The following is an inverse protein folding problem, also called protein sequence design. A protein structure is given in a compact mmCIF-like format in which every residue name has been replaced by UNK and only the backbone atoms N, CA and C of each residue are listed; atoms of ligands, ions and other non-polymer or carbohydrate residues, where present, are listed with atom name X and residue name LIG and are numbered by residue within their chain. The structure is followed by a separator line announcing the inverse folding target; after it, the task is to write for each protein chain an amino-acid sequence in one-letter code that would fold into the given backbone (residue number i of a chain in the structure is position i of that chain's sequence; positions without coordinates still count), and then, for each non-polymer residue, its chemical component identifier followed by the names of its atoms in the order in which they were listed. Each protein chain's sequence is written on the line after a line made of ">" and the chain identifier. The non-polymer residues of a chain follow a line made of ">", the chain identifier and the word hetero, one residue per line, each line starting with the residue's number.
data_IF_450338899596
#
_entry.id   IF_450338899596
#
_cell.length_a   1.000
_cell.length_b   1.000
_cell.length_c   1.000
_cell.angle_alpha   90.00
_cell.angle_beta   90.00
_cell.angle_gamma   90.00
#
_symmetry.space_group_name_H-M   'P 1'
#
loop_
_entity.id
_entity.type
_entity.pdbx_description
1 polymer ?
#
# COMPACT_ATOMS: atom_id res chain seq x y z
N UNK A 1 9.26 -13.72 21.75
CA UNK A 1 9.64 -14.55 20.82
C UNK A 1 9.15 -15.43 19.67
N UNK A 2 8.59 -16.06 19.67
CA UNK A 2 7.74 -17.01 19.15
C UNK A 2 6.80 -16.57 17.96
N UNK A 3 5.83 -15.70 18.78
CA UNK A 3 4.55 -15.04 17.94
C UNK A 3 5.68 -14.14 16.76
N UNK A 4 6.71 -13.06 17.23
CA UNK A 4 7.29 -12.55 16.10
C UNK A 4 8.00 -13.10 15.40
N UNK A 5 8.79 -14.09 15.11
CA UNK A 5 9.24 -14.75 14.57
C UNK A 5 8.02 -16.05 13.65
N UNK A 6 6.77 -16.16 14.41
CA UNK A 6 5.78 -16.65 12.94
C UNK A 6 5.66 -15.48 11.98
N UNK A 7 5.03 -14.16 12.40
CA UNK A 7 4.74 -12.97 12.06
C UNK A 7 5.87 -12.85 10.97
N UNK A 8 7.13 -12.99 11.25
CA UNK A 8 8.27 -12.54 9.88
C UNK A 8 7.67 -14.16 9.03
N UNK A 9 8.06 -14.97 9.64
CA UNK A 9 7.79 -16.01 8.53
C UNK A 9 6.68 -15.87 7.71
N UNK A 10 5.40 -15.37 8.22
CA UNK A 10 4.34 -15.28 7.44
C UNK A 10 4.52 -14.48 6.32
N UNK A 11 5.20 -13.18 6.68
CA UNK A 11 5.42 -12.03 5.75
C UNK A 11 6.40 -12.29 4.41
N UNK A 12 7.74 -13.45 5.31
CA UNK A 12 8.11 -13.99 4.16
C UNK A 12 7.67 -14.77 3.33
N UNK A 13 6.54 -15.70 3.72
CA UNK A 13 5.86 -16.24 2.18
C UNK A 13 4.74 -15.43 1.92
N UNK A 14 4.00 -14.73 2.40
CA UNK A 14 3.68 -14.05 1.62
C UNK A 14 4.32 -12.88 0.65
N UNK A 15 5.02 -12.43 0.88
CA UNK A 15 6.31 -11.84 -0.03
C UNK A 15 6.84 -12.77 -1.43
N UNK A 16 6.96 -13.98 -1.18
CA UNK A 16 7.29 -14.99 -1.92
C UNK A 16 6.42 -15.40 -2.87
N UNK A 17 5.06 -15.26 -2.39
CA UNK A 17 3.88 -16.39 -3.06
C UNK A 17 3.33 -14.78 -4.03
N UNK A 18 3.32 -13.66 -3.14
CA UNK A 18 2.87 -12.63 -4.50
C UNK A 18 3.86 -12.21 -5.62
N UNK A 19 5.39 -12.13 -5.41
CA UNK A 19 6.13 -12.44 -6.32
C UNK A 19 6.22 -13.32 -7.59
N UNK A 20 5.77 -14.91 -7.32
CA UNK A 20 5.24 -15.79 -7.95
C UNK A 20 4.04 -14.99 -9.02
N UNK A 21 3.09 -14.74 -7.85
CA UNK A 21 2.07 -14.40 -9.03
C UNK A 21 2.23 -13.23 -10.06
N UNK A 22 2.88 -12.06 -9.94
CA UNK A 22 3.67 -11.60 -10.01
C UNK A 22 4.47 -12.16 -11.22
N UNK A 23 5.25 -12.88 -11.35
CA UNK A 23 5.83 -13.88 -12.50
C UNK A 23 5.00 -14.27 -13.44
N UNK A 24 3.84 -14.67 -13.39
CA UNK A 24 2.66 -15.30 -14.00
C UNK A 24 1.87 -14.02 -14.64
N UNK A 25 1.35 -13.30 -13.84
CA UNK A 25 0.65 -12.09 -14.27
C UNK A 25 1.21 -10.73 -13.79
N UNK A 26 2.29 -10.43 -14.76
CA UNK A 26 2.96 -9.41 -14.18
C UNK A 26 2.17 -7.71 -14.03
N UNK A 27 0.92 -7.39 -14.67
CA UNK A 27 -0.24 -6.59 -14.54
C UNK A 27 -1.24 -6.60 -13.91
N UNK A 28 -1.08 -7.65 -12.67
CA UNK A 28 -1.98 -7.71 -11.47
C UNK A 28 -1.62 -6.80 -10.79
N UNK A 29 -2.20 -6.09 -10.58
CA UNK A 29 -2.26 -4.30 -9.44
C UNK A 29 -2.97 -4.66 -8.22
N UNK A 30 -3.30 -5.98 -8.15
CA UNK A 30 -3.87 -6.81 -6.88
C UNK A 30 -2.58 -6.99 -6.07
N UNK A 31 -2.11 -7.99 -7.00
CA UNK A 31 -0.91 -8.42 -6.46
C UNK A 31 0.08 -7.63 -6.29
N UNK A 32 0.38 -6.46 -7.12
CA UNK A 32 1.38 -5.44 -6.73
C UNK A 32 0.81 -5.02 -5.29
N UNK A 33 -0.24 -4.60 -5.25
CA UNK A 33 -0.81 -4.02 -3.73
C UNK A 33 -0.57 -4.52 -2.64
N UNK A 34 -0.97 -5.71 -3.09
CA UNK A 34 -0.31 -7.11 -1.49
C UNK A 34 0.48 -6.80 -1.55
N UNK A 35 1.75 -7.46 -2.60
CA UNK A 35 3.25 -6.99 -2.22
C UNK A 35 3.88 -5.81 -1.70
N UNK A 36 3.16 -4.70 -2.22
CA UNK A 36 3.48 -3.48 -1.17
C UNK A 36 3.24 -3.91 0.25
N UNK A 37 2.05 -4.27 0.89
CA UNK A 37 1.62 -4.70 1.84
C UNK A 37 2.61 -5.28 2.74
N UNK A 38 2.97 -6.67 2.31
CA UNK A 38 3.77 -7.67 3.01
C UNK A 38 4.94 -7.26 2.63
N UNK A 39 5.83 -6.03 2.54
CA UNK A 39 7.13 -5.32 2.51
C UNK A 39 6.71 -4.28 3.20
N UNK A 40 5.78 -3.24 3.21
CA UNK A 40 5.92 -2.14 4.67
C UNK A 40 5.79 -3.91 6.11
N UNK A 41 5.13 -4.61 6.03
CA UNK A 41 5.08 -5.42 7.13
C UNK A 41 6.73 -6.03 7.50
N UNK A 42 7.91 -6.23 6.30
CA UNK A 42 9.02 -6.28 6.82
C UNK A 42 10.19 -5.13 6.57
N UNK A 43 9.51 -4.20 6.84
CA UNK A 43 9.97 -2.29 6.62
C UNK A 43 10.44 -2.11 5.40
N UNK A 44 10.69 -2.82 4.59
CA UNK A 44 11.06 -2.60 3.22
C UNK A 44 9.87 -1.55 2.60
N UNK A 45 10.29 -0.39 3.11
CA UNK A 45 9.34 0.66 2.26
C UNK A 45 9.64 1.41 1.06
N UNK A 46 10.72 0.60 0.74
CA UNK A 46 11.05 1.27 -0.84
C UNK A 46 10.58 0.13 -1.44
N UNK A 47 10.84 -0.90 -1.31
CA UNK A 47 10.44 -1.95 -2.15
C UNK A 47 8.30 -1.96 -1.88
N UNK A 48 8.14 -1.28 -1.08
CA UNK A 48 6.14 -1.29 -0.79
C UNK A 48 6.01 -0.06 -1.91
N UNK A 49 7.09 1.22 -1.69
CA UNK A 49 6.66 2.14 -2.49
C UNK A 49 6.37 2.13 -4.15
N UNK A 50 7.45 1.23 -4.67
CA UNK A 50 7.71 1.07 -6.14
C UNK A 50 6.58 -0.09 -6.57
N UNK A 51 5.86 -0.92 -5.52
CA UNK A 51 4.93 -2.37 -5.89
C UNK A 51 3.62 -1.31 -5.51
N UNK A 52 3.47 -0.40 -4.81
CA UNK A 52 2.04 0.16 -4.51
C UNK A 52 2.10 1.68 -6.19
N UNK A 53 3.48 2.20 -6.42
CA UNK A 53 3.22 2.69 -7.64
C UNK A 53 2.76 1.79 -9.08
N UNK A 54 3.25 0.72 -8.87
CA UNK A 54 3.20 -0.16 -10.45
C UNK A 54 1.53 -0.49 -10.06
N UNK A 55 1.05 -1.17 -8.68
CA UNK A 55 -0.40 -1.50 -8.71
C UNK A 55 -1.32 0.24 -9.31
N UNK A 56 -0.75 1.55 -8.89
CA UNK A 56 -1.53 2.84 -9.47
C UNK A 56 -1.30 3.23 -11.09
N UNK A 57 0.22 2.38 -11.62
CA UNK A 57 0.26 2.34 -12.86
C UNK A 57 -0.89 1.67 -13.59
N UNK A 58 -1.37 0.91 -13.44
CA UNK A 58 -2.41 -0.40 -13.87
C UNK A 58 -3.84 0.12 -13.29
N UNK A 59 -4.19 0.49 -12.30
CA UNK A 59 -4.96 1.20 -11.37
C UNK A 59 -4.87 2.14 -11.18
N UNK A 60 -5.45 3.19 -11.61
CA UNK A 60 -5.12 4.19 -11.31
C UNK A 60 -5.86 5.39 -10.60
N UNK A 61 -7.23 4.41 -10.02
CA UNK A 61 -8.21 4.66 -9.51
C UNK A 61 -8.61 3.79 -7.99
N UNK A 62 -7.66 4.12 -7.47
CA UNK A 62 -7.60 2.80 -6.70
C UNK A 62 -7.02 3.98 -5.31
N UNK A 63 -8.46 4.32 -4.35
CA UNK A 63 -8.27 4.78 -3.40
C UNK A 63 -7.29 4.25 -2.27
N UNK A 64 -7.48 3.15 -2.08
CA UNK A 64 -7.18 1.90 -0.95
C UNK A 64 -5.39 2.30 -1.01
N UNK A 65 -5.21 2.20 -2.17
CA UNK A 65 -3.53 1.84 -2.72
C UNK A 65 -2.81 3.53 -2.68
N UNK A 66 -3.66 4.26 -3.10
CA UNK A 66 -3.28 5.98 -2.81
C UNK A 66 -2.53 5.80 -1.17
N UNK A 67 -3.93 5.52 -0.46
CA UNK A 67 -3.55 5.61 1.33
C UNK A 67 -2.68 5.11 1.70
N UNK A 68 -2.17 4.18 1.29
CA UNK A 68 -1.21 3.11 1.66
C UNK A 68 0.08 3.32 1.02
N UNK A 69 0.00 4.32 -0.32
CA UNK A 69 1.40 4.84 -0.81
C UNK A 69 2.20 6.30 -0.06
N UNK A 70 0.95 7.02 0.56
CA UNK A 70 1.11 8.04 1.28
C UNK A 70 1.29 7.85 2.74
N UNK A 71 1.28 6.50 3.32
CA UNK A 71 1.45 5.87 4.75
C UNK A 71 3.13 5.79 4.57
N UNK A 72 3.63 4.78 3.22
CA UNK A 72 4.61 4.68 3.35
C UNK A 72 5.99 5.88 2.76
N UNK A 73 5.28 6.52 2.31
CA UNK A 73 6.26 7.61 1.19
C UNK A 73 6.47 8.32 3.32
N UNK A 74 4.94 8.60 3.97
CA UNK A 74 5.57 9.40 5.22
C UNK A 74 6.51 8.67 6.12
N UNK A 75 6.08 7.16 6.33
CA UNK A 75 7.53 6.48 7.02
C UNK A 75 8.81 6.71 6.52
N UNK A 76 8.96 6.79 5.30
CA UNK A 76 10.27 7.15 5.09
C UNK A 76 10.68 8.86 4.94
N UNK A 77 9.95 9.73 5.49
CA UNK A 77 10.19 10.82 5.63
C UNK A 77 9.18 11.71 4.38
N UNK A 78 9.31 11.14 3.25
CA UNK A 78 8.91 12.24 1.83
C UNK A 78 7.21 12.53 2.31
N UNK A 79 7.03 14.18 3.05
CA UNK A 79 5.79 14.17 3.27
C UNK A 79 5.51 15.18 2.48
N UNK A 80 6.05 15.17 1.31
CA UNK A 80 5.38 16.30 0.35
C UNK A 80 4.72 15.31 -0.56
N UNK A 81 5.36 14.15 -1.34
CA UNK A 81 4.56 13.29 -2.28
C UNK A 81 3.61 12.27 -1.12
N UNK A 82 3.40 12.36 0.12
CA UNK A 82 2.36 11.72 0.85
C UNK A 82 1.43 12.84 0.74
N UNK A 83 1.29 13.58 0.64
CA UNK A 83 0.09 14.86 0.72
C UNK A 83 -0.45 14.45 -0.52
N UNK A 84 0.03 14.55 -1.96
CA UNK A 84 -0.28 14.37 -3.38
C UNK A 84 -1.54 13.18 -3.04
N UNK A 85 -0.74 11.86 -2.90
CA UNK A 85 -1.33 10.06 -2.36
C UNK A 85 -2.50 10.84 -1.72
N UNK A 86 -2.36 11.22 -0.66
CA UNK A 86 -3.56 11.12 0.50
C UNK A 86 -4.76 12.28 -0.07
N UNK A 87 -4.33 13.45 -0.37
CA UNK A 87 -5.62 14.11 -1.13
C UNK A 87 -6.07 13.00 -2.42
N UNK A 88 -5.26 12.59 -3.27
CA UNK A 88 -6.30 11.53 -4.09
C UNK A 88 -6.58 10.86 -3.56
N UNK A 89 -6.77 9.99 -2.64
CA UNK A 89 -7.08 8.98 -1.39
C UNK A 89 -8.47 9.45 -1.20
N UNK A 90 -8.56 10.80 -0.69
CA UNK A 90 -9.97 11.10 0.37
C UNK A 90 -10.89 11.82 -1.15
N UNK A 91 -10.00 12.44 -2.47
CA UNK A 91 -11.50 12.40 -3.75
C UNK A 91 -11.88 11.20 -4.44
N UNK A 92 -11.07 10.32 -4.46
CA UNK A 92 -11.88 9.04 -5.00
C UNK A 92 -12.55 8.15 -4.15
N UNK A 93 -12.16 8.30 -2.66
CA UNK A 93 -13.43 7.73 -1.76
C UNK A 93 -14.49 8.33 -1.26
N UNK A 94 -14.30 9.81 -1.57
CA UNK A 94 -15.60 10.69 -1.77
C UNK A 94 -16.55 10.94 -2.80
N UNK A 95 -15.92 10.58 -4.02
CA UNK A 95 -16.34 9.99 -5.46
C UNK A 95 -17.09 8.79 -5.57
N UNK A 96 -16.60 7.84 -4.59
CA UNK A 96 -17.31 6.51 -4.91
C UNK A 96 -18.00 6.03 -3.65
N UNK A 97 -18.31 7.47 -2.92
CA UNK A 97 -19.69 7.35 -1.63
C UNK A 97 -18.85 6.80 -0.74
N UNK A 98 -17.85 6.51 -0.25
CA UNK A 98 -17.27 5.57 0.45
C UNK A 98 -16.94 5.98 1.81
N UNK A 99 -17.30 6.67 2.56
CA UNK A 99 -17.63 7.73 3.79
C UNK A 99 -16.73 6.96 4.69
N UNK A 100 -17.43 5.67 4.86
CA UNK A 100 -15.85 4.91 5.92
C UNK A 100 -14.34 5.03 5.57
N UNK A 101 -14.49 4.39 4.29
CA UNK A 101 -13.04 4.58 3.93
C UNK A 101 -12.52 6.39 4.24
N UNK A 102 -13.14 7.16 3.71
CA UNK A 102 -13.02 8.34 3.74
C UNK A 102 -12.58 8.95 5.65
N UNK A 103 -13.09 8.51 6.60
CA UNK A 103 -13.05 8.36 7.86
C UNK A 103 -11.70 7.77 8.17
N UNK A 104 -11.76 6.64 7.75
CA UNK A 104 -10.24 5.95 7.88
C UNK A 104 -9.18 6.43 7.52
N UNK A 105 -8.79 7.15 6.46
CA UNK A 105 -8.04 7.97 6.17
C UNK A 105 -7.94 9.21 6.69
N UNK A 106 -9.01 10.07 6.94
CA UNK A 106 -8.30 11.31 7.84
C UNK A 106 -8.08 10.74 9.21
N UNK A 107 -9.16 9.71 9.66
CA UNK A 107 -8.03 9.17 11.18
C UNK A 107 -6.50 8.85 11.18
N UNK A 108 -5.74 8.66 10.27
CA UNK A 108 -4.68 8.16 9.96
C UNK A 108 -3.65 9.12 9.56
N UNK A 109 -4.01 10.58 8.84
CA UNK A 109 -3.28 11.41 8.22
C UNK A 109 -3.37 12.56 8.74
N UNK A 110 -4.53 12.71 9.54
CA UNK A 110 -5.17 14.16 10.12
C UNK A 110 -4.78 14.91 11.56
N UNK A 111 -3.39 14.50 11.94
CA UNK A 111 -2.74 14.98 12.96
C UNK A 111 -1.46 15.85 12.86
#
# INVERSE_FOLDING_TARGET
>A
LAATLAAAGELDEAVEQYREALRLEPEDANAHYNLGLALVGRGDLDGAIEHFRRSLEIEPEAPRTHGMLAMALVQKGDQERAVEHYRRALELAATAGDQRLVEQIRSRFGQ
#
